data_IF_063891074445
#
_entry.id   IF_063891074445
#
_cell.length_a   1.000
_cell.length_b   1.000
_cell.length_c   1.000
_cell.angle_alpha   90.00
_cell.angle_beta   90.00
_cell.angle_gamma   90.00
#
_symmetry.space_group_name_H-M   'P 1'
#
loop_
_entity.id
_entity.type
_entity.pdbx_description
1 polymer ?
#
# COMPACT_ATOMS: atom_id res chain seq x y z
N UNK A 1 -6.34 15.22 -10.44
CA UNK A 1 -5.73 16.39 -10.89
C UNK A 1 -4.67 17.28 -10.88
N UNK A 2 -3.40 16.54 -9.84
CA UNK A 2 -2.22 16.74 -10.41
C UNK A 2 -1.70 16.32 -11.83
N UNK A 3 -1.98 15.16 -12.39
CA UNK A 3 -2.04 15.01 -13.64
C UNK A 3 -2.36 15.71 -14.58
N UNK A 4 -4.08 16.05 -13.93
CA UNK A 4 -4.37 16.64 -15.54
C UNK A 4 -3.99 18.25 -15.86
N UNK A 5 -4.16 18.98 -14.69
CA UNK A 5 -3.48 20.10 -14.88
C UNK A 5 -1.98 19.94 -16.22
N UNK A 6 -0.96 19.05 -15.17
CA UNK A 6 0.53 18.81 -15.81
C UNK A 6 -0.06 18.28 -17.54
N UNK A 7 -0.53 17.78 -17.67
CA UNK A 7 -1.11 16.94 -19.08
C UNK A 7 -0.89 18.11 -19.96
N UNK A 8 -2.56 19.06 -19.48
CA UNK A 8 -2.65 20.20 -20.32
C UNK A 8 -1.31 21.52 -20.86
N UNK A 9 -0.74 21.64 -19.22
CA UNK A 9 0.27 22.20 -19.41
C UNK A 9 1.37 21.70 -21.05
N UNK A 10 1.69 20.43 -20.70
CA UNK A 10 2.82 19.87 -21.68
C UNK A 10 2.03 20.09 -23.17
N UNK A 11 0.61 19.54 -23.15
CA UNK A 11 -0.01 20.24 -24.60
C UNK A 11 0.28 20.99 -25.04
N UNK A 12 -0.40 22.38 -24.01
CA UNK A 12 -0.16 23.79 -24.61
C UNK A 12 1.60 24.16 -25.27
N UNK A 13 2.10 23.53 -24.05
CA UNK A 13 3.48 23.70 -24.99
C UNK A 13 4.06 23.65 -25.98
N UNK A 14 3.52 22.63 -26.64
CA UNK A 14 3.97 21.85 -28.04
C UNK A 14 2.69 22.63 -29.23
N UNK A 15 1.65 23.13 -28.93
CA UNK A 15 0.32 23.43 -29.57
C UNK A 15 -0.54 22.41 -29.85
N UNK A 16 -0.64 21.01 -29.35
CA UNK A 16 -1.27 19.72 -29.35
C UNK A 16 -2.16 19.67 -27.92
N UNK A 17 -3.52 20.10 -28.48
CA UNK A 17 -4.93 19.85 -27.90
C UNK A 17 -5.46 18.25 -27.54
N UNK A 18 -4.51 17.60 -27.73
CA UNK A 18 -4.40 16.10 -28.05
C UNK A 18 -3.61 15.15 -26.92
N UNK A 19 -2.97 16.05 -26.94
CA UNK A 19 -1.59 15.57 -26.24
C UNK A 19 -2.11 14.66 -24.68
N UNK A 20 -1.55 13.72 -24.68
CA UNK A 20 -2.11 12.58 -23.30
C UNK A 20 -0.61 11.89 -23.26
N UNK A 21 -0.33 12.00 -21.43
CA UNK A 21 0.35 11.86 -20.70
C UNK A 21 0.52 9.64 -20.61
N UNK A 22 1.82 9.65 -20.78
CA UNK A 22 1.75 7.90 -21.30
C UNK A 22 1.46 7.40 -19.31
N UNK A 23 1.24 6.90 -18.97
CA UNK A 23 1.28 5.63 -17.77
C UNK A 23 2.25 4.68 -17.87
N UNK A 24 2.60 4.32 -16.59
CA UNK A 24 4.18 3.09 -16.18
C UNK A 24 3.16 2.17 -16.35
N UNK A 25 2.82 1.27 -16.64
CA UNK A 25 2.18 -0.02 -16.82
C UNK A 25 2.51 -1.47 -15.93
N UNK A 26 3.29 -0.81 -14.95
CA UNK A 26 3.78 -1.66 -13.81
C UNK A 26 2.75 -2.88 -13.03
N UNK A 27 1.39 -2.83 -13.29
CA UNK A 27 0.62 -4.13 -12.73
C UNK A 27 0.70 -4.95 -13.79
N UNK A 28 1.36 -5.09 -15.17
CA UNK A 28 1.25 -5.81 -16.53
C UNK A 28 3.06 -6.43 -16.40
N UNK A 29 2.51 -7.48 -16.79
CA UNK A 29 4.52 -7.97 -17.07
C UNK A 29 5.03 -7.48 -17.73
N UNK A 30 4.64 -6.85 -19.19
CA UNK A 30 5.09 -6.47 -19.90
C UNK A 30 5.82 -4.45 -19.53
N UNK A 31 5.14 -4.21 -19.14
CA UNK A 31 5.29 -2.66 -18.44
C UNK A 31 5.83 -2.67 -17.24
N UNK A 32 6.21 -4.19 -16.63
CA UNK A 32 6.87 -4.09 -15.03
C UNK A 32 8.47 -3.39 -15.10
N UNK A 33 9.26 -3.08 -16.76
CA UNK A 33 10.47 -2.45 -16.36
C UNK A 33 10.22 -1.04 -16.54
N UNK A 34 11.15 0.47 -15.66
CA UNK A 34 10.93 1.71 -16.46
C UNK A 34 11.10 1.32 -17.93
N UNK A 35 10.31 2.31 -18.20
CA UNK A 35 9.91 2.29 -19.87
C UNK A 35 11.54 3.08 -20.41
N UNK A 36 11.33 2.25 -21.60
CA UNK A 36 12.96 2.86 -22.45
C UNK A 36 12.49 4.39 -22.71
N UNK A 37 11.53 4.98 -22.92
CA UNK A 37 11.27 6.06 -23.25
C UNK A 37 12.36 7.36 -21.80
N UNK A 38 12.00 7.07 -20.78
CA UNK A 38 13.12 7.55 -19.03
C UNK A 38 14.56 6.69 -19.56
N UNK A 39 14.99 6.12 -20.34
CA UNK A 39 16.41 6.40 -20.70
C UNK A 39 16.98 7.13 -21.60
N UNK A 40 16.24 8.06 -22.10
CA UNK A 40 16.47 8.91 -23.08
C UNK A 40 16.36 9.60 -23.30
N UNK A 41 16.95 10.83 -23.98
CA UNK A 41 16.91 12.36 -23.94
C UNK A 41 16.36 13.30 -22.88
N UNK A 42 15.54 14.44 -23.03
CA UNK A 42 15.01 14.74 -22.06
C UNK A 42 14.27 13.94 -20.79
N UNK A 43 13.78 12.76 -20.63
CA UNK A 43 13.18 12.40 -19.58
C UNK A 43 14.27 11.16 -19.00
N UNK A 44 15.94 11.82 -19.08
CA UNK A 44 16.87 10.98 -18.58
C UNK A 44 16.54 11.71 -17.22
N UNK A 45 16.43 11.17 -15.48
CA UNK A 45 17.05 11.28 -13.99
C UNK A 45 18.34 10.44 -14.10
N UNK A 46 19.52 11.34 -14.03
CA UNK A 46 20.86 10.51 -13.07
C UNK A 46 20.80 10.46 -11.54
N UNK A 47 19.53 10.86 -11.04
CA UNK A 47 19.00 10.44 -9.79
C UNK A 47 18.36 8.99 -9.72
N UNK A 48 17.90 8.01 -10.58
CA UNK A 48 17.11 6.87 -10.45
C UNK A 48 18.71 5.93 -9.95
N UNK A 49 18.18 4.68 -9.06
CA UNK A 49 19.30 4.20 -9.15
C UNK A 49 19.42 2.99 -9.91
N UNK A 50 20.65 2.59 -10.13
CA UNK A 50 21.45 2.30 -11.22
C UNK A 50 21.08 0.54 -11.75
N UNK A 51 21.01 0.14 -10.23
CA UNK A 51 20.82 -1.56 -10.18
C UNK A 51 19.13 -1.72 -10.73
N UNK A 52 18.24 -0.77 -10.56
CA UNK A 52 17.10 -1.22 -10.88
C UNK A 52 16.87 -0.24 -12.23
N UNK A 53 17.50 0.09 -13.33
CA UNK A 53 17.22 0.37 -14.92
C UNK A 53 16.88 -0.77 -15.62
N UNK A 54 16.48 -0.64 -16.78
CA UNK A 54 15.99 -1.75 -17.28
C UNK A 54 17.45 -2.66 -17.53
N UNK A 55 17.54 -3.75 -17.63
CA UNK A 55 16.60 -5.04 -18.01
C UNK A 55 15.82 -5.38 -16.36
N UNK A 56 16.15 -4.50 -15.42
CA UNK A 56 15.55 -5.24 -13.83
C UNK A 56 13.84 -4.75 -14.30
N UNK A 57 13.55 -5.87 -13.82
CA UNK A 57 11.71 -6.25 -13.39
C UNK A 57 11.69 -5.10 -11.90
N UNK A 58 10.62 -4.30 -11.59
CA UNK A 58 10.49 -3.17 -10.75
C UNK A 58 9.89 -4.53 -9.73
N UNK A 59 10.73 -4.54 -8.47
CA UNK A 59 10.06 -4.73 -7.36
C UNK A 59 9.28 -4.11 -6.80
N UNK A 60 7.47 -4.22 -7.10
CA UNK A 60 6.34 -3.41 -6.29
C UNK A 60 6.05 -3.91 -5.08
N UNK A 61 6.62 -4.73 -4.68
CA UNK A 61 6.59 -4.97 -2.97
C UNK A 61 8.27 -4.34 -2.48
N UNK A 62 8.97 -4.10 -2.89
CA UNK A 62 10.39 -3.78 -2.62
C UNK A 62 10.46 -2.96 -1.14
N UNK A 63 11.56 -3.15 -0.62
CA UNK A 63 11.77 -3.17 0.62
C UNK A 63 13.01 -2.93 1.32
N UNK A 64 14.02 -1.96 0.47
CA UNK A 64 15.40 -1.87 0.84
C UNK A 64 16.49 -2.88 0.47
N UNK A 65 15.54 -4.09 0.39
CA UNK A 65 16.56 -5.55 0.11
C UNK A 65 16.08 -6.04 -0.96
N UNK A 66 17.41 -6.49 -2.08
CA UNK A 66 17.10 -7.05 -3.13
C UNK A 66 16.65 -8.03 -2.98
N UNK A 67 15.50 -8.40 -3.26
CA UNK A 67 15.05 -10.37 -3.42
C UNK A 67 15.95 -11.61 -3.61
N UNK A 68 16.74 -10.78 -5.08
CA UNK A 68 17.09 -11.30 -5.94
C UNK A 68 16.49 -12.66 -6.66
N UNK A 69 15.60 -12.60 -6.89
CA UNK A 69 14.54 -13.53 -7.68
C UNK A 69 15.26 -13.59 -9.36
N UNK A 70 14.72 -14.25 -9.74
CA UNK A 70 14.86 -14.13 -11.33
C UNK A 70 13.97 -13.35 -11.87
N UNK A 71 13.79 -12.91 -13.00
CA UNK A 71 12.32 -12.22 -13.25
C UNK A 71 11.06 -12.40 -13.38
N UNK A 72 11.07 -13.61 -13.73
CA UNK A 72 9.76 -14.74 -13.79
C UNK A 72 9.23 -14.52 -12.81
N UNK A 73 10.01 -15.31 -11.29
CA UNK A 73 9.13 -15.13 -10.30
C UNK A 73 9.14 -13.70 -9.60
N UNK A 74 10.12 -12.20 -10.13
CA UNK A 74 9.52 -11.26 -9.68
C UNK A 74 8.14 -11.06 -10.41
N UNK A 75 8.09 -11.26 -11.32
CA UNK A 75 6.86 -11.23 -12.36
C UNK A 75 5.96 -11.73 -11.75
N UNK A 76 5.64 -12.65 -11.03
CA UNK A 76 4.40 -13.62 -10.62
C UNK A 76 4.18 -13.22 -9.40
N UNK A 77 5.16 -12.59 -8.61
CA UNK A 77 5.29 -11.87 -6.52
C UNK A 77 4.22 -10.99 -7.04
N UNK A 78 4.65 -9.97 -8.61
CA UNK A 78 4.16 -8.48 -8.21
C UNK A 78 2.76 -8.62 -8.83
N UNK A 79 2.31 -9.71 -9.69
CA UNK A 79 1.37 -9.65 -10.32
C UNK A 79 0.31 -10.38 -9.10
N UNK A 80 0.79 -11.63 -8.51
CA UNK A 80 0.13 -11.33 -6.59
C UNK A 80 -0.07 -10.77 -6.04
N UNK A 81 0.78 -9.43 -5.60
CA UNK A 81 0.23 -8.29 -5.20
C UNK A 81 -0.52 -7.88 -5.63
N UNK A 82 -0.62 -7.24 -6.18
CA UNK A 82 -1.71 -7.01 -7.42
C UNK A 82 -3.17 -7.10 -7.22
N UNK A 83 -2.83 -8.76 -7.58
CA UNK A 83 -4.38 -9.50 -7.01
C UNK A 83 -4.73 -9.10 -5.38
N UNK A 84 -3.98 -8.88 -4.71
CA UNK A 84 -4.10 -8.65 -3.41
C UNK A 84 -4.45 -6.86 -3.28
N UNK A 85 -3.63 -6.01 -3.61
CA UNK A 85 -4.10 -4.67 -3.20
C UNK A 85 -5.21 -4.16 -4.26
N UNK A 86 -5.64 -4.50 -5.09
CA UNK A 86 -6.77 -4.28 -6.23
C UNK A 86 -8.00 -5.06 -5.93
N UNK A 87 -7.84 -6.50 -5.27
CA UNK A 87 -8.84 -6.89 -5.13
C UNK A 87 -8.97 -7.17 -3.81
N UNK A 88 -8.53 -8.75 -3.02
CA UNK A 88 -8.79 -9.08 -1.65
C UNK A 88 -8.63 -8.19 -0.80
N UNK A 89 -7.57 -7.26 -0.35
CA UNK A 89 -7.29 -6.57 0.27
C UNK A 89 -8.16 -4.75 0.06
N UNK A 90 -8.74 -4.62 -1.25
CA UNK A 90 -9.20 -3.23 -1.60
C UNK A 90 -11.06 -3.55 -2.01
N UNK A 91 -11.31 -4.54 -0.75
CA UNK A 91 -13.00 -4.77 -0.87
C UNK A 91 -14.18 -3.36 -0.28
N UNK A 92 -13.83 -2.86 0.41
CA UNK A 92 -14.30 -1.58 0.73
C UNK A 92 -13.66 -0.47 0.22
N UNK A 93 -14.31 0.93 -0.05
CA UNK A 93 -13.73 2.32 -0.11
C UNK A 93 -12.67 2.69 0.92
N UNK A 94 -12.71 2.21 2.22
CA UNK A 94 -11.66 2.94 2.47
C UNK A 94 -10.61 2.22 3.00
N UNK A 95 -10.46 0.84 2.87
CA UNK A 95 -9.17 0.00 2.57
C UNK A 95 -8.73 0.13 1.08
N UNK A 96 -9.27 0.82 0.01
CA UNK A 96 -8.38 1.17 -0.96
C UNK A 96 -7.89 2.53 -1.15
N UNK A 97 -9.06 3.38 -0.71
CA UNK A 97 -8.87 5.03 -0.63
C UNK A 97 -7.89 5.45 0.75
N UNK A 98 -8.06 4.62 1.61
CA UNK A 98 -7.44 5.02 2.85
C UNK A 98 -9.13 5.64 3.97
N UNK A 99 -7.99 5.87 4.82
CA UNK A 99 -9.66 6.54 6.22
C UNK A 99 -9.45 8.11 5.74
N UNK A 100 -10.52 8.70 6.44
CA UNK A 100 -11.13 9.54 5.99
C UNK A 100 -9.80 10.72 6.46
N UNK A 101 -9.56 12.03 5.92
CA UNK A 101 -8.85 13.27 6.84
C UNK A 101 -9.88 14.39 6.24
N UNK A 102 -10.21 14.83 7.92
CA UNK A 102 -11.26 16.40 7.47
C UNK A 102 -10.38 17.21 8.28
N UNK A 103 -10.70 18.21 8.56
CA UNK A 103 -10.07 19.66 9.25
C UNK A 103 -10.75 19.34 11.13
N UNK A 104 -10.02 20.08 11.45
CA UNK A 104 -10.69 20.09 12.87
C UNK A 104 -9.68 18.16 13.70
N UNK A 105 -9.70 18.70 15.62
CA UNK A 105 -8.84 17.37 16.40
C UNK A 105 -9.75 16.13 15.89
N UNK A 106 -11.41 16.56 15.62
CA UNK A 106 -11.68 14.82 15.70
C UNK A 106 -11.76 14.35 14.89
N UNK A 107 -10.99 14.65 13.51
CA UNK A 107 -11.64 13.96 12.24
C UNK A 107 -10.57 13.88 11.38
N UNK A 108 -9.88 13.40 11.88
CA UNK A 108 -8.47 12.73 11.16
C UNK A 108 -7.97 11.38 11.20
N UNK A 109 -8.20 10.49 10.65
CA UNK A 109 -7.25 9.29 10.40
C UNK A 109 -6.35 8.86 9.75
N UNK A 110 -4.96 8.59 10.16
CA UNK A 110 -3.76 8.55 9.60
C UNK A 110 -3.59 7.10 9.05
N UNK A 111 -4.29 6.08 7.95
CA UNK A 111 -4.44 4.94 7.64
C UNK A 111 -4.24 5.32 5.96
N UNK A 112 -3.33 4.95 5.17
CA UNK A 112 -3.48 4.75 3.66
C UNK A 112 -4.16 4.00 3.04
N UNK A 113 -4.61 3.95 2.13
CA UNK A 113 -5.06 2.86 1.19
C UNK A 113 -3.88 1.61 1.30
N UNK A 114 -4.73 0.59 0.26
CA UNK A 114 -4.03 -0.25 -0.48
C UNK A 114 -2.69 0.14 -1.36
N UNK A 115 -3.32 0.86 -2.83
CA UNK A 115 -1.76 0.80 -3.20
C UNK A 115 -1.44 2.26 -3.12
N UNK A 116 -1.71 3.22 -2.10
CA UNK A 116 -0.94 4.03 -1.38
C UNK A 116 -0.08 3.50 -0.50
N UNK A 117 0.17 2.74 0.37
CA UNK A 117 0.79 1.96 1.02
C UNK A 117 2.27 1.05 0.35
N UNK A 118 1.38 0.15 -0.80
CA UNK A 118 2.25 -0.12 -1.92
C UNK A 118 1.14 -1.09 -2.99
N UNK A 119 1.75 -0.81 -4.47
CA UNK A 119 2.85 -0.26 -4.51
C UNK A 119 3.44 1.09 -5.03
N UNK A 120 2.66 1.97 -4.58
CA UNK A 120 2.98 3.43 -4.85
C UNK A 120 4.49 3.64 -4.01
N UNK A 121 4.59 3.58 -2.89
CA UNK A 121 5.48 4.00 -1.80
C UNK A 121 6.64 3.00 -2.05
N UNK A 122 6.55 1.52 -2.86
CA UNK A 122 7.64 0.96 -2.93
C UNK A 122 8.11 0.85 -4.26
N UNK A 123 7.58 1.54 -5.34
CA UNK A 123 7.80 1.62 -6.51
C UNK A 123 9.01 3.23 -6.55
N UNK A 124 8.57 4.39 -5.74
CA UNK A 124 8.94 5.78 -5.32
C UNK A 124 10.31 5.25 -4.70
N UNK A 125 10.32 4.43 -3.68
CA UNK A 125 11.46 4.22 -3.04
C UNK A 125 12.57 3.22 -4.13
N UNK A 126 12.22 2.02 -4.89
CA UNK A 126 12.97 1.04 -5.57
C UNK A 126 13.50 2.38 -6.69
N UNK A 127 12.71 3.01 -7.39
CA UNK A 127 13.40 3.98 -8.68
C UNK A 127 14.06 5.12 -7.83
N UNK A 128 14.28 5.42 -6.53
CA UNK A 128 14.76 6.45 -6.17
C UNK A 128 16.52 6.08 -5.87
N UNK A 129 17.20 7.00 -6.39
CA UNK A 129 19.17 6.47 -6.00
C UNK A 129 19.35 6.54 -4.67
N UNK A 130 19.95 5.09 -4.32
CA UNK A 130 20.68 4.71 -3.03
C UNK A 130 21.39 5.13 -2.21
N UNK A 131 22.28 5.99 -3.09
CA UNK A 131 23.55 6.81 -3.11
C UNK A 131 23.29 8.36 -2.37
N UNK A 132 22.02 8.83 -3.08
CA UNK A 132 21.56 9.97 -1.96
C UNK A 132 20.78 9.87 -0.78
N UNK A 133 21.22 10.73 0.11
CA UNK A 133 20.76 10.60 1.77
C UNK A 133 18.76 10.66 1.95
N UNK A 134 18.28 10.81 1.15
CA UNK A 134 17.00 10.18 1.47
C UNK A 134 15.85 10.03 0.17
N UNK A 135 17.31 9.05 -0.91
CA UNK A 135 16.86 8.58 -1.97
C UNK A 135 16.10 9.24 -2.81
N UNK A 136 16.57 10.56 -3.12
CA UNK A 136 16.16 11.62 -4.14
C UNK A 136 16.49 10.85 -5.74
N UNK A 137 15.72 11.18 -6.59
CA UNK A 137 14.72 12.04 -6.61
C UNK A 137 13.37 11.46 -5.97
N UNK A 138 13.14 10.21 -6.91
CA UNK A 138 11.72 9.65 -6.79
C UNK A 138 11.43 8.84 -5.67
N UNK A 139 12.74 8.81 -4.89
CA UNK A 139 12.61 8.20 -2.95
C UNK A 139 11.86 8.87 -2.17
N UNK A 140 11.79 10.18 -2.64
CA UNK A 140 11.80 11.46 -1.43
C UNK A 140 10.45 12.41 -2.65
N UNK A 141 9.19 12.64 -1.34
CA UNK A 141 8.18 13.91 -1.89
C UNK A 141 8.43 14.83 -2.29
N UNK A 142 9.48 15.56 -1.80
CA UNK A 142 9.99 16.93 -1.72
C UNK A 142 10.88 16.65 -3.31
N UNK A 143 11.06 15.96 -4.05
CA UNK A 143 11.99 15.91 -4.67
C UNK A 143 11.50 14.91 -6.34
N UNK A 144 10.54 14.16 -5.85
CA UNK A 144 10.07 13.12 -6.43
C UNK A 144 9.69 13.44 -8.43
N UNK A 145 8.67 14.93 -8.27
CA UNK A 145 8.48 15.23 -9.00
C UNK A 145 9.26 15.95 -10.28
N UNK A 146 10.55 15.85 -9.71
CA UNK A 146 11.99 16.51 -10.74
C UNK A 146 12.23 15.14 -11.98
N UNK A 147 11.82 14.04 -11.46
CA UNK A 147 12.22 12.95 -12.34
C UNK A 147 11.17 13.12 -13.40
N UNK A 148 10.91 12.42 -14.61
CA UNK A 148 9.70 12.69 -15.78
C UNK A 148 8.84 10.93 -15.06
N UNK A 149 9.64 10.03 -14.93
CA UNK A 149 9.11 8.85 -14.59
C UNK A 149 7.90 9.21 -13.45
N UNK A 150 7.73 9.97 -12.48
CA UNK A 150 7.10 10.43 -11.52
C UNK A 150 5.57 10.39 -12.20
N UNK A 151 5.45 11.50 -13.27
CA UNK A 151 4.18 11.37 -14.00
C UNK A 151 3.28 10.12 -14.11
N UNK A 152 4.59 9.64 -15.54
CA UNK A 152 3.82 8.60 -15.73
C UNK A 152 3.24 7.17 -14.57
N UNK A 153 4.06 7.09 -13.25
CA UNK A 153 3.81 6.10 -12.38
C UNK A 153 2.91 6.67 -11.59
N UNK A 154 2.39 7.81 -11.28
CA UNK A 154 1.18 8.16 -11.08
C UNK A 154 0.03 8.51 -11.64
N UNK A 155 0.15 8.61 -13.40
CA UNK A 155 -0.73 8.13 -14.25
C UNK A 155 -1.59 6.96 -14.30
N UNK A 156 -0.61 5.85 -13.86
CA UNK A 156 -0.57 4.52 -13.99
C UNK A 156 -1.57 4.66 -12.19
N UNK A 157 -1.49 5.20 -11.43
CA UNK A 157 -2.21 5.10 -10.07
C UNK A 157 -3.75 5.70 -10.18
N UNK A 158 -3.87 6.64 -11.16
CA UNK A 158 -4.83 7.35 -11.54
C UNK A 158 -5.24 6.35 -12.45
N UNK A 159 -4.97 5.81 -13.36
CA UNK A 159 -5.61 4.25 -14.03
C UNK A 159 -5.90 3.53 -12.96
N UNK A 160 -5.67 3.05 -11.65
CA UNK A 160 -5.57 1.90 -11.07
C UNK A 160 -6.99 2.35 -10.57
N UNK A 161 -7.10 3.77 -10.15
CA UNK A 161 -8.92 4.22 -9.84
C UNK A 161 -9.93 3.63 -10.40
N UNK A 162 -9.51 4.28 -11.72
CA UNK A 162 -10.60 4.40 -12.86
C UNK A 162 -10.56 2.32 -13.16
N UNK A 163 -9.61 1.46 -12.90
CA UNK A 163 -9.74 -0.19 -12.80
C UNK A 163 -10.71 -0.20 -11.20
N UNK A 164 -10.52 0.13 -10.84
CA UNK A 164 -11.21 -0.28 -9.30
C UNK A 164 -12.55 0.16 -9.03
N UNK A 165 -12.74 0.82 -9.58
CA UNK A 165 -14.28 1.35 -9.68
C UNK A 165 -14.77 0.87 -10.46
N UNK A 166 -14.76 0.41 -11.66
CA UNK A 166 -14.90 -0.72 -13.10
C UNK A 166 -15.07 -2.34 -12.31
N UNK A 167 -14.60 -2.78 -11.41
CA UNK A 167 -14.53 -3.55 -10.40
C UNK A 167 -15.90 -3.58 -9.64
N UNK A 168 -16.83 -4.87 -9.49
CA UNK A 168 -18.22 -5.28 -9.19
C UNK A 168 -18.49 -4.91 -7.87
N UNK A 169 -18.55 -4.12 -6.66
CA UNK A 169 -19.14 -4.09 -6.15
C UNK A 169 -18.81 -2.73 -5.22
N UNK A 170 -17.69 -2.42 -5.64
CA UNK A 170 -17.03 -0.90 -5.47
C UNK A 170 -17.98 0.46 -5.84
N UNK A 171 -17.73 1.50 -4.81
CA UNK A 171 -18.35 2.44 -4.60
C UNK A 171 -16.98 4.02 -4.44
N UNK A 172 -17.48 4.68 -4.89
CA UNK A 172 -16.81 6.37 -4.98
C UNK A 172 -17.27 6.57 -3.40
N UNK A 173 -16.56 7.58 -2.63
CA UNK A 173 -16.29 8.26 -1.96
C UNK A 173 -17.74 9.50 -1.53
N UNK A 174 -18.96 8.75 -1.59
CA UNK A 174 -20.09 10.16 -1.29
C UNK A 174 -20.17 11.56 0.06
N UNK A 175 -18.67 11.21 0.57
CA UNK A 175 -19.08 11.66 1.71
C UNK A 175 -19.03 13.62 1.43
N UNK A 176 -19.86 14.40 2.04
CA UNK A 176 -19.65 16.16 0.77
C UNK A 176 -18.57 16.46 1.78
N UNK A 177 -17.81 16.52 3.03
CA UNK A 177 -16.32 16.28 3.33
C UNK A 177 -15.53 16.26 2.41
N UNK A 178 -15.32 14.73 1.66
CA UNK A 178 -14.23 14.66 0.80
C UNK A 178 -14.68 15.17 -0.52
N UNK A 179 -15.59 15.02 -1.17
CA UNK A 179 -16.33 15.94 -2.27
C UNK A 179 -16.19 17.40 -2.36
N UNK A 180 -16.34 17.87 -1.38
CA UNK A 180 -16.09 19.75 -1.08
C UNK A 180 -14.76 20.11 -0.99
N UNK A 181 -13.92 18.90 -0.64
CA UNK A 181 -12.32 19.04 -0.55
C UNK A 181 -12.12 19.78 -1.62
N UNK A 182 -11.03 20.93 -1.67
CA UNK A 182 -10.24 21.50 -2.37
C UNK A 182 -8.94 21.81 -2.62
N UNK A 183 -8.29 21.97 -3.94
CA UNK A 183 -6.93 22.39 -4.12
C UNK A 183 -6.67 23.50 -5.39
N UNK A 184 -5.38 24.13 -5.09
CA UNK A 184 -5.17 24.77 -5.63
C UNK A 184 -4.48 24.48 -6.77
N UNK A 185 -4.25 24.75 -8.37
CA UNK A 185 -3.33 24.35 -9.52
C UNK A 185 -3.31 25.77 -10.23
N UNK A 186 -1.99 25.43 -10.95
CA UNK A 186 -1.84 26.59 -11.96
C UNK A 186 -2.43 25.88 -13.44
N UNK A 187 -3.29 26.34 -14.04
CA UNK A 187 -3.52 25.75 -15.44
C UNK A 187 -2.62 26.16 -16.85
N UNK A 188 -2.54 26.04 -17.66
CA UNK A 188 -2.13 26.16 -18.86
C UNK A 188 -2.13 27.77 -19.20
N UNK A 189 -2.74 28.10 -19.20
CA UNK A 189 -2.80 29.96 -19.08
C UNK A 189 -2.09 31.10 -17.92
N UNK A 190 -1.47 29.69 -16.96
CA UNK A 190 -0.80 30.31 -15.91
C UNK A 190 -2.18 31.19 -14.88
N UNK A 191 -3.04 30.73 -14.66
CA UNK A 191 -4.14 30.90 -14.08
C UNK A 191 -4.24 30.20 -12.65
N UNK A 192 -4.57 30.50 -11.41
CA UNK A 192 -4.37 29.92 -10.20
C UNK A 192 -5.89 29.55 -10.43
N UNK A 193 -6.23 28.16 -10.48
CA UNK A 193 -7.52 27.28 -10.29
C UNK A 193 -7.83 26.50 -9.05
N UNK A 194 -8.88 26.86 -8.40
CA UNK A 194 -9.69 26.27 -7.29
C UNK A 194 -10.59 25.54 -8.11
N UNK A 195 -9.65 23.64 -7.34
CA UNK A 195 -10.80 22.44 -7.80
C UNK A 195 -11.46 22.41 -6.62
N UNK A 196 -12.30 21.14 -7.10
CA UNK A 196 -12.92 21.00 -5.95
C UNK A 196 -12.92 19.03 -6.02
N UNK A 197 -12.79 17.80 -5.63
CA UNK A 197 -12.66 16.63 -5.85
C UNK A 197 -13.98 15.85 -6.50
N UNK A 198 -15.52 16.60 -6.30
CA UNK A 198 -16.18 16.38 -7.29
C UNK A 198 -16.36 16.55 -8.44
N UNK A 199 -15.25 17.49 -8.67
CA UNK A 199 -15.35 17.83 -10.13
C UNK A 199 -14.34 17.24 -11.29
N UNK A 200 -13.66 16.19 -10.63
CA UNK A 200 -12.74 15.10 -11.24
C UNK A 200 -13.20 13.84 -10.99
N UNK A 201 -14.13 13.76 -10.72
CA UNK A 201 -14.72 11.91 -10.54
C UNK A 201 -14.67 11.51 -11.90
N UNK A 202 -15.45 12.23 -12.67
CA UNK A 202 -15.50 11.73 -14.12
C UNK A 202 -14.65 12.19 -14.68
N UNK A 203 -13.89 11.42 -15.60
CA UNK A 203 -13.15 11.68 -16.36
C UNK A 203 -13.29 11.88 -18.13
N UNK A 204 -14.24 11.45 -18.20
CA UNK A 204 -14.98 11.86 -19.44
C UNK A 204 -15.26 13.21 -19.89
N UNK A 205 -15.83 14.21 -18.59
CA UNK A 205 -15.53 15.38 -18.44
C UNK A 205 -14.63 15.93 -18.34
N UNK A 206 -13.10 15.35 -17.65
CA UNK A 206 -12.14 15.74 -17.95
C UNK A 206 -11.55 15.67 -19.29
N UNK A 207 -12.21 14.95 -20.29
CA UNK A 207 -11.67 14.47 -21.37
C UNK A 207 -10.75 14.00 -21.68
N UNK A 208 -10.10 12.66 -20.73
CA UNK A 208 -9.28 12.27 -21.41
C UNK A 208 -9.93 10.32 -20.91
N UNK A 209 -8.93 8.96 -21.30
CA UNK A 209 -9.86 8.07 -21.21
C UNK A 209 -8.06 7.47 -21.07
N UNK A 210 -7.78 6.22 -20.12
CA UNK A 210 -6.76 5.22 -20.57
C UNK A 210 -6.99 4.41 -21.32
N UNK A 211 -6.41 3.74 -22.33
CA UNK A 211 -5.90 2.87 -23.00
C UNK A 211 -6.59 1.20 -22.35
N UNK A 212 -7.68 0.37 -23.25
CA UNK A 212 -7.67 -0.83 -22.42
C UNK A 212 -6.67 -1.38 -22.15
N UNK A 213 -6.76 -1.97 -21.30
CA UNK A 213 -5.54 -3.17 -21.16
C UNK A 213 -5.72 -4.39 -20.44
N UNK A 214 -5.65 -5.56 -20.51
CA UNK A 214 -6.19 -6.39 -19.70
C UNK A 214 -5.59 -6.48 -18.43
N UNK A 215 -6.24 -6.87 -17.57
CA UNK A 215 -5.29 -6.86 -16.16
C UNK A 215 -5.13 -8.21 -15.61
N UNK A 216 -3.67 -8.60 -15.75
CA UNK A 216 -3.02 -10.19 -15.73
C UNK A 216 -3.94 -11.02 -14.07
N UNK A 217 -3.74 -9.58 -13.25
CA UNK A 217 -3.49 -9.93 -11.93
C UNK A 217 -5.30 -10.81 -11.27
N UNK A 218 -6.02 -9.92 -11.65
CA UNK A 218 -7.44 -10.44 -11.88
C UNK A 218 -7.60 -11.70 -11.45
N UNK A 219 -6.93 -12.85 -11.87
CA UNK A 219 -7.21 -14.25 -11.89
C UNK A 219 -6.39 -14.76 -10.59
N UNK A 220 -5.24 -13.84 -10.45
CA UNK A 220 -4.06 -14.05 -9.72
C UNK A 220 -4.19 -14.46 -8.16
N UNK A 221 -5.71 -14.90 -7.99
CA UNK A 221 -5.32 -15.48 -6.51
C UNK A 221 -4.82 -16.11 -6.07
N UNK A 222 -3.68 -15.86 -4.86
CA UNK A 222 -3.11 -16.83 -3.91
C UNK A 222 -3.29 -17.93 -3.46
N UNK A 223 -2.46 -19.42 -3.43
CA UNK A 223 -3.17 -20.42 -2.61
C UNK A 223 -2.37 -20.45 -1.67
N UNK A 224 -2.72 -21.09 -0.40
CA UNK A 224 -2.06 -21.83 0.81
C UNK A 224 -0.45 -22.29 0.21
N UNK A 225 0.16 -21.38 1.25
CA UNK A 225 1.78 -21.71 1.25
C UNK A 225 1.79 -23.29 1.40
N UNK A 226 0.91 -23.78 2.40
CA UNK A 226 0.85 -25.60 2.88
C UNK A 226 -0.38 -25.76 3.21
N UNK A 227 -1.16 -26.59 3.17
CA UNK A 227 -2.65 -27.47 3.19
C UNK A 227 -3.05 -27.02 4.60
N UNK A 228 -3.87 -26.04 4.77
CA UNK A 228 -4.45 -25.29 6.32
C UNK A 228 -4.82 -26.12 7.36
N UNK A 229 -5.30 -27.64 7.18
CA UNK A 229 -5.11 -28.20 8.23
C UNK A 229 -3.97 -28.90 8.32
N UNK A 230 -2.37 -29.11 8.26
CA UNK A 230 -1.05 -28.92 8.32
C UNK A 230 -0.73 -27.64 9.50
N UNK A 231 -0.90 -26.39 8.45
CA UNK A 231 -0.88 -25.26 9.01
C UNK A 231 -1.08 -25.27 10.45
N UNK A 232 -2.72 -25.98 10.59
CA UNK A 232 -3.17 -25.60 12.24
C UNK A 232 -2.60 -26.22 13.12
N UNK A 233 -1.88 -27.72 12.69
CA UNK A 233 -1.67 -28.70 13.55
C UNK A 233 -0.19 -28.28 13.93
N UNK A 234 0.71 -27.70 12.98
CA UNK A 234 1.51 -27.30 13.30
C UNK A 234 1.82 -26.47 14.37
N UNK A 235 0.97 -24.99 13.66
CA UNK A 235 1.01 -23.91 15.07
C UNK A 235 0.25 -24.11 16.13
N UNK A 236 -0.83 -25.33 16.08
CA UNK A 236 -1.11 -25.92 16.99
C UNK A 236 0.00 -26.39 18.30
N UNK A 237 1.05 -27.38 17.45
CA UNK A 237 2.27 -27.73 18.27
C UNK A 237 3.28 -26.80 18.50
N UNK A 238 3.71 -25.50 17.61
CA UNK A 238 4.49 -24.12 18.11
C UNK A 238 4.07 -23.64 19.50
N UNK A 239 2.20 -23.78 19.37
CA UNK A 239 1.70 -23.04 20.92
C UNK A 239 2.08 -23.89 22.17
N UNK A 240 1.80 -25.44 21.87
CA UNK A 240 2.30 -25.93 23.15
C UNK A 240 3.60 -26.04 23.46
N UNK A 241 4.63 -26.13 22.46
CA UNK A 241 6.11 -26.25 22.71
C UNK A 241 6.35 -24.33 23.66
N UNK A 242 5.85 -23.82 23.19
CA UNK A 242 6.11 -21.96 23.61
C UNK A 242 5.71 -22.05 25.10
N UNK A 243 4.35 -22.44 25.39
CA UNK A 243 3.57 -22.88 26.67
C UNK A 243 4.77 -23.71 27.65
N UNK A 244 5.01 -24.56 27.50
CA UNK A 244 6.05 -25.62 27.76
C UNK A 244 7.54 -24.73 28.47
N UNK A 245 8.09 -24.28 27.37
CA UNK A 245 9.37 -23.72 27.64
C UNK A 245 9.13 -22.51 28.31
N UNK A 246 8.09 -21.68 28.34
CA UNK A 246 8.16 -20.78 28.87
C UNK A 246 6.35 -20.75 29.94
N UNK A 247 6.00 -20.99 30.79
CA UNK A 247 4.65 -21.19 31.50
C UNK A 247 4.15 -20.03 32.26
N UNK A 248 4.33 -19.11 32.36
CA UNK A 248 4.15 -17.64 32.57
C UNK A 248 3.79 -16.66 31.58
N UNK A 249 4.70 -16.83 30.39
CA UNK A 249 4.61 -15.76 29.19
C UNK A 249 3.01 -15.81 28.88
N UNK A 250 2.16 -15.20 28.88
CA UNK A 250 1.10 -14.85 27.66
C UNK A 250 1.35 -15.36 26.12
N UNK A 251 0.94 -16.11 25.79
CA UNK A 251 0.65 -16.69 24.34
C UNK A 251 0.71 -15.23 23.42
N UNK A 252 0.70 -14.42 24.22
CA UNK A 252 0.74 -13.29 23.03
C UNK A 252 1.26 -11.80 23.58
N UNK A 253 2.25 -11.40 23.13
CA UNK A 253 3.02 -10.59 23.45
C UNK A 253 2.54 -8.99 24.57
N UNK A 254 2.76 -8.84 25.56
CA UNK A 254 2.52 -7.37 26.14
C UNK A 254 3.01 -6.33 24.86
N UNK A 255 2.08 -5.71 24.77
CA UNK A 255 2.30 -4.31 24.02
C UNK A 255 2.64 -3.42 24.69
N UNK A 256 1.98 -3.45 26.12
CA UNK A 256 2.77 -2.61 27.50
C UNK A 256 2.26 -0.81 26.62
N UNK A 257 2.67 0.02 27.58
CA UNK A 257 1.68 1.52 27.85
C UNK A 257 2.41 2.39 26.66
N UNK A 258 4.03 2.10 26.04
CA UNK A 258 4.15 3.06 25.59
C UNK A 258 4.45 2.13 24.25
N UNK A 259 3.79 1.00 23.74
CA UNK A 259 3.71 0.17 22.36
C UNK A 259 4.69 -0.56 22.24
N UNK A 260 5.17 -1.81 21.56
CA UNK A 260 5.89 -2.60 20.86
C UNK A 260 6.32 -2.24 19.87
N UNK A 261 8.15 -2.27 20.22
CA UNK A 261 8.90 -1.65 19.39
C UNK A 261 9.02 -2.95 18.02
N UNK A 262 8.58 -2.82 16.75
CA UNK A 262 8.96 -3.35 16.15
C UNK A 262 10.50 -4.22 15.16
N UNK A 263 11.26 -4.42 16.30
CA UNK A 263 12.64 -4.30 16.26
C UNK A 263 12.82 -5.97 15.40
N UNK A 264 12.09 -7.09 15.62
CA UNK A 264 12.14 -8.61 15.49
C UNK A 264 10.47 -9.05 15.02
N UNK A 265 10.37 -10.13 14.41
CA UNK A 265 9.46 -10.64 13.93
C UNK A 265 8.28 -10.40 15.37
N UNK A 266 7.06 -9.85 15.43
CA UNK A 266 5.54 -10.16 16.35
C UNK A 266 4.73 -10.78 15.98
N UNK A 267 5.16 -12.12 16.65
CA UNK A 267 3.78 -12.60 16.48
C UNK A 267 2.57 -12.62 18.10
N UNK A 268 1.70 -12.78 17.33
CA UNK A 268 0.31 -12.53 18.20
C UNK A 268 -0.91 -13.12 17.89
N UNK A 269 -1.58 -13.48 18.91
CA UNK A 269 -2.51 -14.25 19.08
C UNK A 269 -4.23 -13.73 18.57
N UNK A 270 -4.85 -13.37 17.95
CA UNK A 270 -6.00 -12.10 17.71
C UNK A 270 -7.06 -12.96 17.86
N UNK A 271 -8.25 -12.94 18.84
CA UNK A 271 -9.67 -13.39 18.84
C UNK A 271 -10.79 -12.54 18.29
N UNK A 272 -11.19 -13.56 17.15
CA UNK A 272 -11.90 -13.00 16.35
C UNK A 272 -13.43 -13.08 17.04
N UNK A 273 -14.37 -11.86 16.55
CA UNK A 273 -15.20 -11.22 17.11
C UNK A 273 -16.50 -11.94 17.01
N UNK A 274 -16.62 -12.87 15.56
CA UNK A 274 -17.61 -13.74 14.94
C UNK A 274 -16.86 -14.70 13.98
N UNK A 275 -17.27 -16.04 14.21
CA UNK A 275 -16.94 -17.35 13.60
C UNK A 275 -18.33 -17.38 13.32
N UNK A 276 -18.40 -18.67 11.41
CA UNK A 276 -19.50 -19.22 11.24
C UNK A 276 -19.89 -17.93 10.54
N UNK A 277 -19.22 -16.93 9.94
CA UNK A 277 -20.38 -15.80 9.21
C UNK A 277 -21.21 -16.78 7.97
N UNK A 278 -22.06 -16.38 7.70
CA UNK A 278 -22.60 -16.84 6.74
C UNK A 278 -22.25 -15.41 5.24
N UNK A 279 -22.68 -16.19 3.93
CA UNK A 279 -22.05 -15.70 2.69
C UNK A 279 -22.43 -14.42 2.62
N UNK A 280 -23.83 -14.13 3.66
CA UNK A 280 -24.69 -12.65 3.05
C UNK A 280 -23.72 -11.71 4.29
N UNK A 281 -23.54 -12.30 5.14
CA UNK A 281 -22.36 -11.27 5.72
C UNK A 281 -21.58 -11.28 5.75
N UNK A 282 -20.28 -11.87 5.04
CA UNK A 282 -19.66 -11.89 4.31
C UNK A 282 -19.37 -10.75 2.98
N UNK A 283 -20.47 -11.07 2.10
CA UNK A 283 -20.60 -9.88 1.33
C UNK A 283 -21.16 -8.04 2.00
N UNK A 284 -21.91 -8.17 3.00
CA UNK A 284 -22.19 -7.07 3.63
C UNK A 284 -21.29 -6.43 4.14
N UNK A 285 -20.27 -7.17 4.89
CA UNK A 285 -19.26 -6.78 6.01
C UNK A 285 -18.22 -7.44 5.40
N UNK A 286 -16.94 -6.58 5.63
CA UNK A 286 -15.48 -7.19 5.44
C UNK A 286 -15.11 -7.54 7.15
N UNK A 287 -14.50 -8.59 7.54
CA UNK A 287 -13.17 -8.32 8.51
C UNK A 287 -11.85 -8.15 7.89
N UNK A 288 -11.98 -6.65 8.87
CA UNK A 288 -10.54 -6.31 8.61
C UNK A 288 -10.02 -6.59 10.07
N UNK A 289 -8.48 -7.15 9.77
CA UNK A 289 -7.34 -6.87 10.64
C UNK A 289 -6.64 -5.24 10.64
N UNK A 290 -6.65 -5.03 11.81
CA UNK A 290 -6.28 -3.53 12.51
C UNK A 290 -4.96 -3.56 13.32
N UNK A 291 -4.14 -3.05 12.95
CA UNK A 291 -2.68 -2.95 13.42
C UNK A 291 -2.85 -1.01 13.82
N UNK A 292 -3.32 -0.71 14.91
CA UNK A 292 -3.03 0.81 15.41
C UNK A 292 -2.01 1.11 16.67
N UNK A 293 -1.98 2.15 16.82
CA UNK A 293 -0.84 2.83 17.48
C UNK A 293 0.56 3.01 16.96
N UNK A 294 0.79 2.76 15.33
CA UNK A 294 2.09 2.41 14.60
C UNK A 294 2.41 4.19 15.05
N UNK A 295 3.62 4.19 15.64
CA UNK A 295 4.34 5.40 16.15
C UNK A 295 6.01 5.13 15.54
N UNK A 296 5.94 5.86 14.65
CA UNK A 296 7.19 6.15 13.75
C UNK A 296 8.14 6.97 14.17
N UNK A 297 9.06 6.81 14.92
CA UNK A 297 9.72 7.95 15.97
C UNK A 297 10.99 9.21 15.18
N UNK A 298 11.22 8.60 13.49
CA UNK A 298 12.07 9.84 13.12
C UNK A 298 11.69 9.42 12.07
N UNK A 299 11.44 10.73 11.31
CA UNK A 299 11.56 10.92 9.25
C UNK A 299 12.06 9.16 8.71
N UNK A 300 11.65 8.48 8.87
CA UNK A 300 12.75 7.84 7.82
C UNK A 300 11.48 6.26 7.41
N UNK A 301 12.22 5.53 5.98
CA UNK A 301 11.41 4.70 5.71
C UNK A 301 11.17 3.58 6.64
N UNK A 302 9.16 2.87 6.42
CA UNK A 302 9.37 2.12 7.51
C UNK A 302 8.35 0.87 6.29
N UNK A 303 8.94 -0.51 6.67
CA UNK A 303 8.28 -1.33 6.01
C UNK A 303 7.50 -2.61 7.31
N UNK A 304 7.02 -2.98 7.19
CA UNK A 304 6.51 -4.56 7.51
C UNK A 304 5.33 -5.39 7.45
N UNK A 305 5.97 -6.57 6.59
CA UNK A 305 4.82 -7.08 5.83
C UNK A 305 3.93 -8.14 7.27
N UNK A 306 2.60 -8.03 6.91
CA UNK A 306 1.83 -8.87 7.76
C UNK A 306 1.02 -10.32 7.45
N UNK A 307 1.45 -11.61 8.11
CA UNK A 307 1.04 -12.41 8.13
C UNK A 307 -0.23 -12.99 8.39
N UNK A 308 -0.93 -14.04 8.56
CA UNK A 308 -2.44 -14.51 9.11
C UNK A 308 -1.97 -16.49 8.95
N UNK A 309 -2.11 -16.76 10.00
CA UNK A 309 -1.92 -18.58 10.51
C UNK A 309 -0.39 -18.83 9.43
N UNK A 310 0.33 -17.77 9.29
CA UNK A 310 2.01 -18.63 8.71
C UNK A 310 2.42 -19.49 9.62
N UNK A 311 2.82 -20.88 8.85
CA UNK A 311 3.92 -21.41 9.61
C UNK A 311 5.27 -21.14 9.70
N UNK A 312 5.69 -20.55 8.26
CA UNK A 312 7.12 -19.41 8.31
C UNK A 312 6.78 -18.51 7.91
N UNK A 313 7.05 -17.48 8.14
CA UNK A 313 6.48 -16.34 7.59
C UNK A 313 7.75 -15.85 6.63
N UNK A 314 9.19 -16.20 7.08
CA UNK A 314 10.50 -15.60 6.36
C UNK A 314 10.15 -16.70 5.17
N UNK A 315 9.67 -17.30 4.48
CA UNK A 315 10.15 -18.74 3.48
C UNK A 315 8.33 -17.85 2.64
N UNK A 316 7.91 -17.11 2.62
CA UNK A 316 6.78 -16.48 1.86
C UNK A 316 6.79 -15.48 1.75
N UNK A 317 6.12 -15.09 0.99
CA UNK A 317 5.20 -13.40 0.41
C UNK A 317 4.02 -13.24 0.13
N UNK A 318 3.87 -12.49 -1.08
CA UNK A 318 2.20 -11.89 -1.92
C UNK A 318 2.03 -12.94 -2.36
N UNK A 319 2.52 -13.88 -2.80
CA UNK A 319 1.90 -14.98 -3.41
C UNK A 319 1.57 -16.12 -2.56
N UNK A 320 1.76 -16.66 -1.34
CA UNK A 320 1.01 -16.88 -0.37
C UNK A 320 -0.09 -16.10 0.17
N UNK A 321 -1.05 -17.19 0.11
CA UNK A 321 -2.28 -16.86 0.79
C UNK A 321 -2.50 -16.50 2.25
N UNK A 322 -1.44 -16.43 2.73
CA UNK A 322 -1.38 -15.73 4.31
C UNK A 322 -0.79 -14.77 4.35
N UNK A 323 -0.16 -14.01 3.65
CA UNK A 323 -0.06 -12.63 3.18
C UNK A 323 -1.29 -11.62 3.44
N UNK A 324 -1.46 -10.92 4.51
CA UNK A 324 -2.68 -10.43 4.42
C UNK A 324 -2.41 -8.64 4.44
N UNK A 325 -1.35 -8.34 3.75
CA UNK A 325 -0.87 -6.84 3.68
C UNK A 325 0.50 -6.90 4.08
N UNK A 326 0.86 -5.01 3.55
CA UNK A 326 1.96 -4.84 3.83
C UNK A 326 1.77 -2.96 4.06
N UNK A 327 2.80 -2.67 5.33
CA UNK A 327 2.78 -1.65 5.57
C UNK A 327 4.01 -0.77 4.88
N UNK A 328 3.53 0.66 4.22
CA UNK A 328 4.70 1.43 4.24
C UNK A 328 4.88 2.26 4.81
N UNK A 329 5.94 3.63 5.25
CA UNK A 329 6.19 4.48 5.08
C UNK A 329 7.01 5.10 4.67
N UNK A 330 6.60 6.41 3.86
CA UNK A 330 7.94 7.14 2.84
C UNK A 330 8.46 8.26 4.12
N UNK A 331 10.18 8.52 3.35
CA UNK A 331 10.67 9.58 3.91
C UNK A 331 9.98 10.87 3.04
N UNK A 332 9.92 11.67 3.97
CA UNK A 332 9.29 12.93 3.60
C UNK A 332 10.87 14.24 3.32
N UNK A 333 11.89 13.69 3.74
CA UNK A 333 13.13 14.28 3.21
C UNK A 333 13.03 16.03 3.83
N UNK A 334 12.07 16.24 4.44
CA UNK A 334 11.65 17.95 4.97
C UNK A 334 11.63 18.08 6.25
N UNK A 335 12.63 18.80 6.65
CA UNK A 335 12.35 19.50 8.44
C UNK A 335 11.00 20.04 8.79
N UNK A 336 9.92 19.74 9.34
CA UNK A 336 8.99 20.81 9.57
C UNK A 336 9.66 21.69 10.57
N UNK A 337 9.24 23.26 9.75
CA UNK A 337 9.54 23.91 10.70
C UNK A 337 8.23 24.71 11.41
N UNK A 338 8.07 24.68 12.51
CA UNK A 338 6.84 24.86 13.49
C UNK A 338 6.95 26.11 13.06
N UNK A 339 5.99 27.01 13.43
CA UNK A 339 5.98 28.23 13.67
C UNK A 339 5.37 28.51 15.80
N UNK A 340 5.43 29.71 15.94
CA UNK A 340 5.29 29.68 17.79
C UNK A 340 4.24 28.91 18.05
N UNK A 341 3.06 28.34 17.41
CA UNK A 341 1.47 28.45 17.65
C UNK A 341 1.18 26.67 17.04
N UNK A 342 2.20 26.57 16.33
CA UNK A 342 1.88 25.01 15.45
C UNK A 342 2.07 24.21 16.19
N UNK A 343 0.82 22.88 17.02
CA UNK A 343 0.93 22.03 17.70
C UNK A 343 1.18 20.77 17.53
N UNK A 344 2.48 20.06 17.08
CA UNK A 344 2.47 18.53 17.07
C UNK A 344 1.55 17.62 17.36
N UNK A 345 0.88 17.44 16.62
CA UNK A 345 0.04 16.52 16.87
C UNK A 345 0.36 14.79 16.60
N UNK A 346 1.47 14.85 17.44
CA UNK A 346 1.76 12.84 17.30
C UNK A 346 0.76 11.95 16.98
N UNK A 347 0.31 11.91 15.81
CA UNK A 347 -0.40 11.10 15.14
C UNK A 347 0.76 10.08 15.09
N UNK A 348 -0.81 9.12 15.51
CA UNK A 348 0.17 7.12 15.21
C UNK A 348 -1.03 6.71 14.02
N UNK A 349 -0.16 5.72 13.37
CA UNK A 349 -1.15 5.83 11.62
C UNK A 349 -1.70 4.27 12.03
N UNK A 350 -2.96 4.03 11.28
CA UNK A 350 -3.50 2.71 11.51
C UNK A 350 -3.17 2.32 10.13
N UNK A 351 -2.73 0.73 10.31
CA UNK A 351 -3.01 0.04 8.98
C UNK A 351 -4.20 -1.00 9.49
N UNK A 352 -5.17 -0.76 8.20
CA UNK A 352 -6.43 -1.90 7.78
C UNK A 352 -6.20 -2.98 6.65
N UNK A 353 -6.26 -3.99 6.82
CA UNK A 353 -6.05 -4.86 6.22
C UNK A 353 -7.47 -6.08 6.01
N UNK A 354 -7.92 -5.84 4.42
CA UNK A 354 -9.38 -6.93 4.66
C UNK A 354 -8.56 -8.17 4.83
N UNK A 355 -9.47 -9.45 5.62
CA UNK A 355 -9.02 -10.72 6.06
C UNK A 355 -9.81 -11.97 5.62
N UNK A 356 -10.88 -11.29 4.99
CA UNK A 356 -12.24 -12.37 5.00
C UNK A 356 -11.85 -13.26 3.72
N UNK A 357 -11.64 -12.89 2.55
CA UNK A 357 -11.27 -14.12 1.66
C UNK A 357 -10.22 -14.78 1.86
N UNK A 358 -9.35 -14.42 3.08
CA UNK A 358 -8.18 -14.66 3.43
C UNK A 358 -8.31 -15.65 4.31
N UNK A 359 -9.09 -15.76 5.32
CA UNK A 359 -9.68 -17.18 5.90
C UNK A 359 -10.70 -17.64 5.28
N UNK A 360 -11.15 -17.20 4.80
CA UNK A 360 -12.07 -19.21 3.73
C UNK A 360 -10.88 -19.56 3.01
N UNK A 361 -9.76 -19.20 2.80
CA UNK A 361 -8.58 -19.86 1.71
C UNK A 361 -8.08 -20.84 2.72
N UNK A 362 -7.97 -19.84 4.21
CA UNK A 362 -7.19 -20.63 5.09
C UNK A 362 -8.51 -21.77 5.69
N UNK A 363 -9.31 -22.04 5.04
CA UNK A 363 -10.55 -22.90 5.85
C UNK A 363 -10.72 -22.10 7.75
N UNK A 364 -10.11 -20.84 7.79
CA UNK A 364 -10.30 -20.46 9.04
C UNK A 364 -11.60 -20.00 9.36
N UNK A 365 -12.46 -19.77 8.98
CA UNK A 365 -13.99 -19.37 9.28
C UNK A 365 -14.21 -19.42 10.67
N UNK A 366 -14.16 -20.85 11.28
CA UNK A 366 -14.40 -21.71 12.47
C UNK A 366 -13.32 -21.27 13.45
N UNK A 367 -12.39 -20.66 13.30
CA UNK A 367 -11.38 -20.68 14.14
C UNK A 367 -11.68 -19.43 15.15
N UNK A 368 -11.71 -19.31 16.55
CA UNK A 368 -11.50 -18.84 17.23
C UNK A 368 -10.95 -17.55 17.94
N UNK A 369 -9.82 -17.99 17.22
CA UNK A 369 -8.58 -16.81 17.02
C UNK A 369 -7.98 -17.53 15.89
N UNK A 370 -6.96 -16.12 15.59
CA UNK A 370 -5.86 -16.25 14.37
C UNK A 370 -4.27 -16.13 14.74
N UNK A 371 -3.17 -17.02 14.24
CA UNK A 371 -1.81 -16.06 14.33
C UNK A 371 -2.19 -14.98 13.35
N UNK A 372 -1.24 -14.23 14.12
CA UNK A 372 -0.85 -12.59 13.24
C UNK A 372 0.69 -12.40 13.40
N UNK A 373 1.60 -12.25 12.48
CA UNK A 373 2.93 -12.08 12.26
C UNK A 373 3.23 -10.96 11.66
N UNK A 374 3.81 -10.02 12.36
CA UNK A 374 4.31 -8.69 11.93
C UNK A 374 5.80 -8.81 11.75
N UNK A 375 5.95 -8.52 10.08
CA UNK A 375 7.44 -9.16 9.96
C UNK A 375 8.21 -8.09 9.57
N UNK A 376 9.12 -7.19 10.48
CA UNK A 376 9.81 -6.30 9.98
C UNK A 376 10.60 -6.26 8.82
N UNK A 377 10.67 -5.55 7.75
CA UNK A 377 11.28 -5.64 6.87
C UNK A 377 12.79 -4.47 6.57
N UNK A 378 13.76 -5.22 5.68
CA UNK A 378 14.98 -4.49 5.69
C UNK A 378 15.54 -3.66 6.38
N UNK A 379 15.19 -3.96 7.74
CA UNK A 379 15.74 -3.61 9.29
C UNK A 379 15.29 -2.11 9.75
N UNK A 380 14.33 -1.46 9.30
CA UNK A 380 13.67 -0.66 8.75
C UNK A 380 12.69 0.16 10.09
N UNK A 381 12.63 -0.80 10.71
CA UNK A 381 11.33 -0.40 11.59
C UNK A 381 11.80 -0.23 13.02
N UNK A 382 13.22 -0.53 13.01
CA UNK A 382 13.61 -0.46 14.51
C UNK A 382 13.59 1.11 15.18
N UNK A 383 13.10 1.73 13.91
CA UNK A 383 12.29 3.69 15.46
C UNK A 383 10.43 3.30 15.48
N UNK A 384 10.17 2.09 15.04
CA UNK A 384 8.71 1.75 15.34
C UNK A 384 8.19 1.07 16.17
N UNK A 385 7.05 1.61 16.75
CA UNK A 385 6.18 0.93 18.14
C UNK A 385 4.80 0.82 17.33
N UNK A 386 4.10 -0.22 18.01
CA UNK A 386 2.85 -0.45 17.36
C UNK A 386 1.81 -0.61 19.10
N UNK A 387 1.12 -0.34 18.95
CA UNK A 387 -0.13 -0.30 20.35
C UNK A 387 -0.57 -1.47 20.18
N UNK A 388 -1.02 -1.95 19.08
CA UNK A 388 -1.87 -3.70 19.71
C UNK A 388 -2.05 -3.44 17.89
N UNK A 389 -3.12 -5.07 18.35
CA UNK A 389 -3.49 -5.46 16.70
C UNK A 389 -4.89 -6.12 17.46
N UNK A 390 -6.08 -5.64 16.51
CA UNK A 390 -7.38 -6.48 16.25
C UNK A 390 -7.81 -6.65 15.24
N UNK A 391 -9.19 -7.15 15.53
CA UNK A 391 -10.34 -7.50 13.95
C UNK A 391 -11.45 -6.64 14.54
N UNK A 392 -12.10 -6.21 13.33
CA UNK A 392 -12.88 -5.48 13.75
C UNK A 392 -13.84 -5.35 12.00
N UNK A 393 -15.11 -5.20 11.99
CA UNK A 393 -16.22 -5.24 10.73
C UNK A 393 -16.40 -3.93 10.29
N UNK A 394 -16.29 -4.09 8.92
CA UNK A 394 -16.28 -3.15 7.70
C UNK A 394 -17.58 -2.79 7.21
N UNK A 395 -18.49 -2.19 6.89
CA UNK A 395 -19.62 -2.10 5.81
C UNK A 395 -19.37 -1.61 4.86
#
# INVERSE_FOLDING_TARGET
MMIYFHERILGSLIGDDTFALSFWNWDNPEGMFIPDMYMNGSFVDSQRERSHLPPEVADINFDYVERGLDPEDQIEANVAFMYHQMVSGAKKTELFMGCPYKAGEDGSCDGPGTIELAPHNALHTWVGNTQNPEYENLGAFYSAAKDPVFYAHHSNIDRLWDVWRGLKGNKDINDPDWLDSYFYFWDENAQNIRIKIRDVLDITKLRYAYEPIGNSWLNARPKPSVPPKIARHILKMRDIQNKLQSPNQISSPDFGPEGHTLDTTLRVRVPRPKTYRTKKEKDDEEEVLVIYGIEIKKDVYVKFDVFVNAVDETTIGPESREFAGTFVNMRRGVRIVMNKNDVVSKRKTILKLGISELLEDLEADEDETIWVALVPRGGTCVNTTVDGVRIEFMQ
#
